data_IF_499583208976
#
_entry.id   IF_499583208976
#
_cell.length_a   1.000
_cell.length_b   1.000
_cell.length_c   1.000
_cell.angle_alpha   90.00
_cell.angle_beta   90.00
_cell.angle_gamma   90.00
#
_symmetry.space_group_name_H-M   'P 1'
#
loop_
_entity.id
_entity.type
_entity.pdbx_description
1 polymer ?
#
# COMPACT_ATOMS: atom_id res chain seq x y z
N UNK A 1 29.42 56.02 83.25
CA UNK A 1 29.20 56.62 81.88
C UNK A 1 30.25 55.77 81.00
N UNK A 2 29.42 55.35 79.77
CA UNK A 2 30.36 55.16 78.43
C UNK A 2 31.80 55.16 78.14
N UNK A 3 32.50 54.54 77.37
CA UNK A 3 32.19 53.84 75.95
C UNK A 3 33.53 53.29 75.56
N UNK A 4 33.33 51.79 75.30
CA UNK A 4 33.43 51.16 74.42
C UNK A 4 34.61 50.93 73.41
N UNK A 5 34.67 49.88 73.43
CA UNK A 5 35.92 48.54 72.47
C UNK A 5 35.99 49.41 71.16
N UNK A 6 37.12 49.31 71.14
CA UNK A 6 37.80 49.20 69.50
C UNK A 6 38.58 47.94 69.25
N UNK A 7 37.88 47.49 68.56
CA UNK A 7 38.61 45.67 68.14
C UNK A 7 39.58 46.02 66.83
N UNK A 8 40.38 45.30 66.40
CA UNK A 8 41.51 45.18 65.98
C UNK A 8 41.00 44.94 64.78
N UNK A 9 41.25 45.23 63.87
CA UNK A 9 40.71 45.17 62.10
C UNK A 9 42.32 44.08 61.93
N UNK A 10 41.71 43.12 61.14
CA UNK A 10 42.86 41.86 60.47
C UNK A 10 43.23 42.79 58.88
N UNK A 11 44.36 43.31 58.78
CA UNK A 11 44.92 43.67 57.50
C UNK A 11 44.45 43.16 56.42
N UNK A 12 43.55 43.30 55.48
CA UNK A 12 43.02 42.36 54.48
C UNK A 12 44.24 42.65 53.21
N UNK A 13 44.46 41.92 52.49
CA UNK A 13 45.63 41.49 52.16
C UNK A 13 45.17 41.88 50.77
N UNK A 14 45.88 43.01 49.64
CA UNK A 14 45.90 43.20 48.94
C UNK A 14 45.15 42.29 47.78
N UNK A 15 44.39 42.41 46.48
CA UNK A 15 44.11 41.43 45.59
C UNK A 15 44.96 41.36 44.80
N UNK A 16 45.24 40.08 43.83
CA UNK A 16 46.38 40.30 43.01
C UNK A 16 46.06 41.33 41.92
N UNK A 17 46.47 41.52 41.53
CA UNK A 17 47.21 42.60 40.03
C UNK A 17 46.06 42.10 39.21
N UNK A 18 45.08 42.86 38.46
CA UNK A 18 44.27 42.72 37.45
C UNK A 18 45.16 42.90 36.27
N UNK A 19 46.07 42.58 36.13
CA UNK A 19 46.69 42.44 35.07
C UNK A 19 46.64 42.04 33.86
N UNK A 20 45.45 41.53 33.04
CA UNK A 20 45.26 41.06 31.93
C UNK A 20 43.89 41.52 31.44
N UNK A 21 43.91 42.81 30.86
CA UNK A 21 42.87 43.37 29.62
C UNK A 21 42.70 41.96 28.72
N UNK A 22 41.82 41.72 28.62
CA UNK A 22 41.08 40.76 27.73
C UNK A 22 40.80 41.49 26.10
N UNK A 23 42.02 40.92 25.58
CA UNK A 23 42.02 42.04 24.31
C UNK A 23 41.00 41.66 23.68
N UNK A 24 40.45 43.27 23.04
CA UNK A 24 38.86 42.88 22.38
C UNK A 24 39.10 41.89 21.66
N UNK A 25 38.13 41.13 21.84
CA UNK A 25 37.64 39.92 20.60
C UNK A 25 37.29 40.87 19.41
N UNK A 26 38.56 40.47 18.75
CA UNK A 26 38.23 40.73 16.79
C UNK A 26 36.97 40.66 16.32
N UNK A 27 36.28 41.49 16.27
CA UNK A 27 34.84 40.96 15.50
C UNK A 27 34.69 39.76 14.04
N UNK A 28 35.61 39.94 13.80
CA UNK A 28 36.07 38.76 12.67
C UNK A 28 35.60 36.91 13.40
N UNK A 29 36.02 37.24 14.64
CA UNK A 29 35.91 36.56 15.39
C UNK A 29 34.68 35.36 15.73
N UNK A 30 34.13 36.55 16.12
CA UNK A 30 32.34 36.74 16.13
C UNK A 30 31.81 35.92 15.37
N UNK A 31 31.87 36.64 14.10
CA UNK A 31 31.24 36.64 12.79
C UNK A 31 31.40 35.23 12.35
N UNK A 32 32.75 34.50 12.48
CA UNK A 32 33.64 33.61 12.26
C UNK A 32 32.48 31.89 12.92
N UNK A 33 32.52 32.45 14.51
CA UNK A 33 32.10 31.50 14.99
C UNK A 33 30.46 31.21 15.04
N UNK A 34 29.74 32.13 14.69
CA UNK A 34 28.25 32.59 14.05
C UNK A 34 28.08 31.75 12.88
N UNK A 35 28.91 31.73 12.03
CA UNK A 35 28.58 31.42 10.52
C UNK A 35 28.98 29.70 11.17
N UNK A 36 30.24 29.43 11.80
CA UNK A 36 29.90 28.10 12.09
C UNK A 36 29.20 27.25 13.02
N UNK A 37 28.54 27.92 13.93
CA UNK A 37 27.59 27.56 14.75
C UNK A 37 26.41 27.40 13.85
N UNK A 38 25.79 28.29 12.69
CA UNK A 38 24.68 28.87 11.86
C UNK A 38 24.70 27.27 11.21
N UNK A 39 26.03 27.32 10.44
CA UNK A 39 26.16 25.52 9.59
C UNK A 39 25.83 24.41 10.12
N UNK A 40 26.25 24.18 11.11
CA UNK A 40 26.24 23.00 12.38
C UNK A 40 24.47 22.89 12.64
N UNK A 41 24.59 23.62 12.84
CA UNK A 41 22.33 23.86 13.27
C UNK A 41 21.82 23.46 12.04
N UNK A 42 22.49 23.87 10.60
CA UNK A 42 20.96 23.90 9.11
C UNK A 42 21.96 22.23 8.97
N UNK A 43 23.01 21.93 9.29
CA UNK A 43 23.48 19.77 9.37
C UNK A 43 22.42 19.25 10.26
N UNK A 44 22.73 20.01 11.29
CA UNK A 44 21.99 18.72 12.31
C UNK A 44 20.39 18.87 12.00
N UNK A 45 19.97 19.50 11.68
CA UNK A 45 18.05 20.07 12.02
C UNK A 45 17.80 19.35 10.08
N UNK A 46 18.64 20.12 9.45
CA UNK A 46 18.26 20.01 7.82
C UNK A 46 18.42 18.23 7.19
N UNK A 47 19.49 17.52 7.97
CA UNK A 47 19.76 16.00 7.19
C UNK A 47 18.40 15.29 7.82
N UNK A 48 18.28 15.50 9.44
CA UNK A 48 17.10 14.97 9.71
C UNK A 48 15.74 14.75 9.12
N UNK A 49 15.71 16.32 9.01
CA UNK A 49 14.65 16.62 8.26
C UNK A 49 14.18 16.13 6.98
N UNK A 50 15.34 16.42 6.14
CA UNK A 50 15.50 16.17 4.87
C UNK A 50 15.27 14.34 4.71
N UNK A 51 15.38 13.39 5.19
CA UNK A 51 15.39 12.21 5.75
C UNK A 51 14.06 11.95 6.12
N UNK A 52 13.07 12.37 7.08
CA UNK A 52 11.77 12.05 7.14
C UNK A 52 11.23 12.72 5.85
N UNK A 53 11.54 13.61 5.32
CA UNK A 53 10.70 14.46 3.83
C UNK A 53 11.12 12.52 2.45
N UNK A 54 12.06 11.93 2.53
CA UNK A 54 12.54 11.09 1.53
C UNK A 54 11.10 9.86 2.03
N UNK A 55 11.97 9.59 3.45
CA UNK A 55 10.85 8.42 4.21
C UNK A 55 8.90 8.56 4.07
N UNK A 56 8.56 9.60 4.10
CA UNK A 56 7.33 9.23 3.69
C UNK A 56 6.36 9.04 2.91
N UNK A 57 7.45 9.56 1.50
CA UNK A 57 7.04 9.14 0.18
C UNK A 57 7.86 7.86 -0.37
N UNK A 58 8.43 6.95 0.51
CA UNK A 58 8.66 5.67 0.07
C UNK A 58 7.24 4.47 0.83
N UNK A 59 6.78 5.24 1.80
CA UNK A 59 5.52 4.45 2.33
C UNK A 59 3.73 4.80 1.49
N UNK A 60 3.76 5.71 0.97
CA UNK A 60 2.88 5.62 -0.24
C UNK A 60 3.25 5.43 -1.58
N UNK A 61 3.89 5.18 -2.08
CA UNK A 61 4.25 4.45 -3.51
C UNK A 61 4.73 2.91 -3.25
N UNK A 62 5.73 2.56 -1.93
CA UNK A 62 6.28 1.04 -1.88
C UNK A 62 4.69 -0.09 -2.21
N UNK A 63 3.38 0.52 -1.77
CA UNK A 63 2.46 -0.42 -2.02
C UNK A 63 2.23 -1.14 -3.81
N UNK A 64 2.30 0.01 -4.19
CA UNK A 64 1.66 -0.13 -5.47
C UNK A 64 2.65 -0.42 -6.70
N UNK A 65 3.75 -0.02 -5.96
CA UNK A 65 5.21 -0.60 -7.02
C UNK A 65 5.23 -2.27 -6.78
N UNK A 66 5.06 -2.78 -5.30
CA UNK A 66 5.48 -3.60 -4.86
C UNK A 66 4.07 -4.57 -5.92
N UNK A 67 2.61 -3.96 -5.76
CA UNK A 67 1.81 -4.92 -6.51
C UNK A 67 2.04 -4.92 -8.14
N UNK A 68 2.71 -4.11 -8.52
CA UNK A 68 2.98 -4.48 -9.89
C UNK A 68 4.10 -5.31 -10.17
N UNK A 69 5.14 -5.16 -9.15
CA UNK A 69 6.55 -5.56 -9.63
C UNK A 69 6.47 -7.00 -9.14
N UNK A 70 5.22 -7.55 -8.29
CA UNK A 70 4.80 -8.97 -8.38
C UNK A 70 4.14 -9.54 -9.25
N UNK A 71 3.42 -8.61 -10.09
CA UNK A 71 2.19 -9.30 -11.16
C UNK A 71 2.89 -10.23 -12.48
N UNK A 72 4.42 -10.99 -12.09
CA UNK A 72 4.46 -11.45 -13.71
C UNK A 72 4.43 -12.91 -13.51
N UNK A 73 3.83 -13.39 -12.66
CA UNK A 73 3.37 -14.81 -12.33
C UNK A 73 2.17 -15.60 -11.56
N UNK A 74 1.45 -14.75 -10.91
CA UNK A 74 1.20 -14.62 -9.88
C UNK A 74 -0.06 -15.99 -9.53
N UNK A 75 -0.61 -16.22 -10.93
CA UNK A 75 -1.91 -17.21 -10.79
C UNK A 75 -1.45 -18.77 -10.61
N UNK A 76 -2.02 -19.57 -9.70
CA UNK A 76 -1.28 -20.48 -9.22
C UNK A 76 -2.35 -22.01 -10.17
N UNK A 77 -2.09 -22.93 -10.65
CA UNK A 77 -2.60 -23.51 -11.11
C UNK A 77 -3.04 -24.45 -10.16
N UNK A 78 -3.92 -24.08 -9.13
CA UNK A 78 -4.59 -25.08 -8.11
C UNK A 78 -6.40 -24.39 -7.78
N UNK A 79 -6.81 -25.17 -6.82
CA UNK A 79 -8.09 -25.23 -6.54
C UNK A 79 -7.67 -24.03 -5.52
N UNK A 80 -8.22 -22.93 -5.32
CA UNK A 80 -8.29 -22.50 -3.96
C UNK A 80 -9.29 -22.88 -2.63
N UNK A 81 -8.64 -22.31 -1.59
CA UNK A 81 -8.67 -23.19 -0.48
C UNK A 81 -10.68 -22.56 -0.48
N UNK A 82 -10.95 -23.81 0.67
CA UNK A 82 -12.87 -23.53 0.58
C UNK A 82 -12.44 -22.13 1.91
N UNK A 83 -11.79 -21.59 2.37
CA UNK A 83 -11.93 -20.77 3.31
C UNK A 83 -11.77 -19.51 2.24
N UNK A 84 -11.23 -19.31 1.04
CA UNK A 84 -10.74 -18.12 0.40
C UNK A 84 -11.86 -17.81 -0.61
N UNK A 85 -12.41 -19.28 -0.79
CA UNK A 85 -13.86 -18.95 -2.06
C UNK A 85 -15.00 -18.58 -1.21
N UNK A 86 -15.09 -18.92 0.40
CA UNK A 86 -15.90 -18.44 0.89
C UNK A 86 -15.89 -16.99 1.50
N UNK A 87 -14.71 -16.55 1.63
CA UNK A 87 -14.27 -14.86 2.11
C UNK A 87 -14.71 -14.10 0.46
N UNK A 88 -13.84 -14.54 -0.58
CA UNK A 88 -14.39 -14.10 -1.75
C UNK A 88 -15.20 -14.05 -2.48
N UNK A 89 -16.15 -15.12 -2.15
CA UNK A 89 -17.84 -15.75 -2.16
C UNK A 89 -17.63 -16.08 -4.00
N UNK A 90 -16.87 -17.00 -4.19
CA UNK A 90 -16.75 -17.36 -5.72
C UNK A 90 -17.22 -18.80 -5.35
N UNK A 91 -18.35 -19.51 -5.66
CA UNK A 91 -18.81 -20.51 -6.22
C UNK A 91 -18.17 -21.45 -7.63
N UNK A 92 -16.76 -21.84 -7.25
CA UNK A 92 -16.20 -22.37 -8.37
C UNK A 92 -17.19 -24.10 -8.75
N UNK A 93 -18.01 -24.08 -9.67
CA UNK A 93 -18.25 -25.31 -10.02
C UNK A 93 -17.47 -26.51 -9.88
N UNK A 94 -17.68 -27.35 -9.00
CA UNK A 94 -16.93 -29.00 -8.81
C UNK A 94 -16.42 -29.86 -10.20
N UNK A 95 -16.81 -29.57 -10.95
CA UNK A 95 -16.60 -30.37 -12.31
C UNK A 95 -15.40 -29.23 -13.24
N UNK A 96 -15.24 -28.23 -12.97
CA UNK A 96 -14.55 -27.40 -13.50
C UNK A 96 -13.06 -27.93 -13.64
N UNK A 97 -12.53 -27.43 -14.12
CA UNK A 97 -11.26 -27.38 -14.89
C UNK A 97 -10.14 -26.80 -15.37
N UNK A 98 -8.79 -27.09 -14.91
CA UNK A 98 -8.11 -25.86 -15.13
C UNK A 98 -8.35 -24.58 -14.57
N UNK A 99 -8.25 -25.01 -13.08
CA UNK A 99 -8.55 -23.77 -12.20
C UNK A 99 -7.36 -23.20 -11.73
N UNK A 100 -7.26 -21.77 -12.33
CA UNK A 100 -6.37 -21.19 -11.79
C UNK A 100 -6.85 -19.98 -10.85
N UNK A 101 -6.09 -19.32 -9.86
CA UNK A 101 -6.45 -18.30 -8.67
C UNK A 101 -5.47 -17.85 -8.60
N UNK A 102 -5.86 -16.15 -7.82
CA UNK A 102 -4.23 -15.32 -7.04
C UNK A 102 -5.09 -14.47 -6.04
N UNK A 103 -4.36 -14.40 -5.25
CA UNK A 103 -5.20 -13.31 -4.14
C UNK A 103 -3.87 -12.42 -3.53
N UNK A 104 -4.51 -11.37 -3.58
CA UNK A 104 -3.44 -9.92 -3.36
C UNK A 104 -4.02 -9.88 -1.94
N UNK A 105 -3.99 -9.17 -0.93
CA UNK A 105 -4.60 -8.34 0.34
C UNK A 105 -3.63 -7.57 0.78
N UNK A 106 -4.10 -6.23 0.78
CA UNK A 106 -3.40 -5.34 1.57
C UNK A 106 -4.57 -5.31 2.68
N UNK A 107 -4.19 -4.26 3.89
CA UNK A 107 -5.28 -3.64 4.78
C UNK A 107 -6.22 -2.63 3.88
N UNK A 108 -6.63 -2.03 3.19
CA UNK A 108 -7.61 -1.54 2.92
C UNK A 108 -8.46 -2.12 1.45
N UNK A 109 -8.12 -3.49 0.82
CA UNK A 109 -8.86 -4.37 0.13
C UNK A 109 -8.04 -5.34 0.02
N UNK A 110 -8.70 -6.44 -0.16
CA UNK A 110 -8.72 -7.58 -0.73
C UNK A 110 -9.63 -7.97 -1.92
N UNK A 111 -8.42 -8.63 -2.88
CA UNK A 111 -8.69 -9.06 -4.23
C UNK A 111 -8.68 -10.59 -4.39
N UNK A 112 -9.76 -11.20 -5.05
CA UNK A 112 -9.08 -12.82 -5.42
C UNK A 112 -9.37 -12.66 -7.00
N UNK A 113 -8.53 -13.21 -7.41
CA UNK A 113 -8.84 -13.73 -9.01
C UNK A 113 -8.53 -15.29 -9.24
N UNK A 114 -9.92 -15.38 -10.29
CA UNK A 114 -10.03 -16.89 -10.50
C UNK A 114 -10.46 -17.11 -12.01
N UNK A 115 -10.21 -17.93 -12.48
CA UNK A 115 -9.94 -18.92 -13.95
C UNK A 115 -10.80 -20.00 -13.41
N UNK A 116 -11.47 -20.46 -14.46
CA UNK A 116 -11.92 -22.08 -15.09
C UNK A 116 -12.62 -21.96 -15.85
N UNK A 117 -12.43 -23.49 -16.74
CA UNK A 117 -13.47 -23.80 -17.24
C UNK A 117 -14.47 -24.65 -17.18
N UNK A 118 -15.69 -24.53 -17.49
CA UNK A 118 -16.54 -25.23 -16.82
C UNK A 118 -17.89 -25.88 -18.05
N UNK A 119 -19.03 -26.31 -17.47
CA UNK A 119 -19.84 -26.65 -18.44
C UNK A 119 -20.80 -25.79 -18.61
N UNK A 120 -21.91 -25.91 -19.66
CA UNK A 120 -22.89 -24.84 -19.89
C UNK A 120 -23.70 -24.87 -18.14
N UNK A 121 -24.38 -25.92 -17.86
CA UNK A 121 -24.98 -26.22 -16.63
C UNK A 121 -24.10 -26.07 -15.54
N UNK A 122 -22.84 -25.77 -15.83
CA UNK A 122 -21.25 -25.68 -14.89
C UNK A 122 -21.49 -24.51 -14.66
N UNK A 123 -21.37 -23.42 -15.23
CA UNK A 123 -22.01 -22.27 -15.56
C UNK A 123 -23.20 -21.37 -15.28
N UNK A 124 -24.20 -22.23 -15.21
CA UNK A 124 -25.52 -21.67 -14.77
C UNK A 124 -25.51 -21.72 -13.19
N UNK A 125 -24.55 -23.14 -12.84
CA UNK A 125 -24.80 -23.34 -11.16
C UNK A 125 -23.79 -21.80 -10.38
N UNK A 126 -22.58 -21.73 -11.16
CA UNK A 126 -21.52 -20.72 -11.18
C UNK A 126 -22.72 -19.51 -10.82
N UNK A 127 -23.34 -19.08 -11.99
CA UNK A 127 -23.76 -17.71 -11.61
C UNK A 127 -25.01 -17.79 -10.86
N UNK A 128 -25.76 -18.64 -10.38
CA UNK A 128 -26.87 -18.62 -9.44
C UNK A 128 -26.27 -18.86 -8.37
N UNK A 129 -24.97 -19.48 -7.92
CA UNK A 129 -24.46 -19.34 -6.51
C UNK A 129 -23.97 -17.96 -6.16
N UNK A 130 -24.10 -17.33 -7.08
CA UNK A 130 -23.68 -15.80 -6.72
C UNK A 130 -24.70 -15.25 -6.50
N UNK A 131 -26.24 -15.79 -6.65
CA UNK A 131 -27.53 -14.55 -7.01
C UNK A 131 -27.28 -13.90 -7.94
N UNK A 132 -27.02 -14.46 -9.37
CA UNK A 132 -27.35 -13.99 -10.80
C UNK A 132 -27.43 -15.05 -11.67
N UNK A 133 -27.82 -14.99 -13.28
CA UNK A 133 -27.80 -15.84 -14.22
C UNK A 133 -27.23 -15.15 -15.69
N UNK A 134 -27.57 -16.22 -16.40
CA UNK A 134 -26.58 -15.60 -17.87
C UNK A 134 -28.07 -14.50 -18.39
N UNK A 135 -28.65 -14.35 -18.01
CA UNK A 135 -29.57 -12.91 -18.69
C UNK A 135 -28.77 -11.26 -17.88
N UNK A 136 -28.20 -11.83 -16.96
CA UNK A 136 -27.32 -10.89 -16.67
C UNK A 136 -25.94 -10.44 -17.34
N UNK A 137 -25.84 -11.29 -18.14
CA UNK A 137 -24.44 -11.45 -19.09
C UNK A 137 -24.52 -10.67 -20.32
N UNK A 138 -23.76 -9.15 -20.52
CA UNK A 138 -23.97 -8.43 -21.43
C UNK A 138 -23.32 -9.00 -22.68
N UNK A 139 -23.49 -9.34 -24.05
CA UNK A 139 -22.69 -9.91 -24.98
C UNK A 139 -21.75 -8.42 -25.33
N UNK A 140 -20.43 -9.88 -25.77
CA UNK A 140 -19.26 -8.34 -26.23
C UNK A 140 -18.45 -7.69 -25.22
N UNK A 141 -18.94 -7.68 -24.26
CA UNK A 141 -18.82 -7.22 -22.87
C UNK A 141 -17.24 -7.51 -22.14
N UNK A 142 -16.22 -7.11 -22.05
CA UNK A 142 -15.01 -6.93 -20.69
C UNK A 142 -15.12 -6.30 -19.74
N UNK A 143 -15.61 -6.47 -18.17
CA UNK A 143 -15.63 -6.29 -17.59
C UNK A 143 -14.67 -5.92 -16.36
N UNK A 144 -13.54 -6.72 -16.63
CA UNK A 144 -12.23 -7.05 -15.69
C UNK A 144 -11.62 -5.56 -16.12
N UNK A 145 -10.92 -5.12 -15.25
CA UNK A 145 -10.27 -3.57 -15.63
C UNK A 145 -8.88 -3.87 -16.06
N UNK A 146 -8.44 -3.07 -16.39
CA UNK A 146 -6.87 -3.07 -17.20
C UNK A 146 -5.83 -3.51 -15.89
N UNK A 147 -5.73 -2.74 -14.98
CA UNK A 147 -5.28 -3.23 -13.47
C UNK A 147 -5.38 -4.60 -13.25
N UNK A 148 -6.77 -5.15 -13.18
CA UNK A 148 -7.04 -6.77 -12.82
C UNK A 148 -6.16 -7.27 -14.01
N UNK A 149 -6.20 -6.79 -15.33
CA UNK A 149 -5.45 -7.34 -16.47
C UNK A 149 -4.13 -7.57 -16.45
N UNK A 150 -3.39 -6.47 -16.05
CA UNK A 150 -1.93 -6.44 -15.98
C UNK A 150 -1.00 -7.25 -14.32
N UNK A 151 -2.29 -7.56 -13.49
CA UNK A 151 -2.57 -8.37 -12.07
C UNK A 151 -2.29 -9.95 -13.02
N UNK A 152 -2.98 -10.22 -13.74
CA UNK A 152 -3.10 -11.86 -13.86
C UNK A 152 -2.46 -12.27 -15.31
N UNK A 153 -2.11 -10.66 -15.77
CA UNK A 153 -1.53 -11.25 -17.25
C UNK A 153 -3.08 -12.02 -18.36
N UNK A 154 -3.96 -12.06 -18.05
CA UNK A 154 -4.93 -12.73 -19.19
C UNK A 154 -5.00 -11.95 -20.25
N UNK A 155 -5.76 -12.39 -21.38
CA UNK A 155 -5.62 -11.75 -22.52
C UNK A 155 -7.02 -12.03 -23.10
N UNK A 156 -7.57 -11.15 -23.69
CA UNK A 156 -9.26 -11.05 -24.02
C UNK A 156 -9.08 -10.70 -25.92
N UNK A 157 -8.89 -11.62 -26.77
CA UNK A 157 -8.96 -11.86 -28.04
C UNK A 157 -10.18 -10.73 -28.45
N UNK A 158 -10.41 -10.16 -29.73
CA UNK A 158 -11.04 -9.75 -30.44
C UNK A 158 -11.93 -10.61 -31.32
N UNK A 159 -11.58 -11.76 -31.38
CA UNK A 159 -12.18 -12.53 -32.07
C UNK A 159 -13.14 -13.69 -31.24
N UNK A 160 -12.95 -13.41 -30.16
CA UNK A 160 -13.98 -14.45 -29.12
C UNK A 160 -14.86 -13.93 -28.41
N UNK A 161 -15.75 -14.53 -28.33
CA UNK A 161 -17.39 -14.30 -28.02
C UNK A 161 -17.08 -14.14 -26.53
N UNK A 162 -17.39 -12.78 -26.05
CA UNK A 162 -17.43 -12.21 -24.85
C UNK A 162 -18.51 -12.22 -23.77
N UNK A 163 -18.67 -12.30 -23.08
CA UNK A 163 -20.35 -11.76 -22.11
C UNK A 163 -19.69 -12.05 -20.85
N UNK A 164 -20.09 -10.39 -20.05
CA UNK A 164 -19.56 -9.99 -18.96
C UNK A 164 -20.54 -9.20 -17.85
N UNK A 165 -20.48 -9.44 -17.03
CA UNK A 165 -21.38 -8.99 -15.47
C UNK A 165 -20.46 -8.58 -14.46
N UNK A 166 -21.33 -7.76 -13.93
CA UNK A 166 -20.99 -7.18 -12.69
C UNK A 166 -21.85 -7.50 -11.17
N UNK A 167 -21.65 -8.19 -10.11
CA UNK A 167 -22.79 -8.96 -9.02
C UNK A 167 -21.92 -8.27 -8.16
N UNK A 168 -23.14 -7.21 -7.60
CA UNK A 168 -22.90 -5.94 -6.66
C UNK A 168 -22.89 -6.75 -5.31
N UNK A 169 -22.68 -6.92 -4.00
CA UNK A 169 -22.91 -6.95 -2.62
C UNK A 169 -22.64 -5.54 -1.80
N UNK A 170 -23.57 -5.61 -1.09
CA UNK A 170 -23.56 -4.57 -0.03
C UNK A 170 -21.98 -4.53 0.94
N UNK A 171 -21.62 -3.75 1.20
CA UNK A 171 -20.68 -3.63 1.84
C UNK A 171 -20.36 -4.04 3.43
N UNK A 172 -19.40 -4.96 3.87
CA UNK A 172 -17.97 -5.38 3.15
C UNK A 172 -17.58 -6.44 2.53
N UNK A 173 -18.91 -7.38 2.10
CA UNK A 173 -19.11 -8.05 1.20
C UNK A 173 -18.30 -8.11 0.01
N UNK A 174 -17.89 -9.51 -0.69
CA UNK A 174 -17.34 -8.58 -2.15
C UNK A 174 -18.37 -8.36 -3.21
N UNK A 175 -17.45 -7.58 -4.39
CA UNK A 175 -17.95 -7.30 -5.81
C UNK A 175 -17.40 -8.04 -6.94
N UNK A 176 -17.88 -8.91 -7.40
CA UNK A 176 -17.56 -10.01 -8.32
C UNK A 176 -17.87 -9.02 -9.65
N UNK A 177 -16.34 -9.08 -10.14
CA UNK A 177 -16.54 -8.59 -12.22
C UNK A 177 -16.51 -9.71 -12.83
N UNK A 178 -17.15 -10.45 -13.69
CA UNK A 178 -17.67 -11.86 -14.22
C UNK A 178 -16.92 -11.36 -15.94
N UNK A 179 -16.61 -12.13 -16.43
CA UNK A 179 -16.13 -12.18 -17.94
C UNK A 179 -16.01 -13.45 -18.33
N UNK A 180 -16.75 -14.22 -19.54
CA UNK A 180 -17.24 -15.77 -19.79
C UNK A 180 -16.71 -15.32 -21.29
N UNK A 181 -15.66 -16.54 -21.30
CA UNK A 181 -15.60 -16.79 -22.76
C UNK A 181 -16.52 -17.73 -23.47
N UNK A 182 -17.74 -17.39 -24.23
CA UNK A 182 -18.20 -18.23 -24.80
C UNK A 182 -18.52 -18.68 -26.28
N UNK A 183 -17.12 -18.67 -26.73
CA UNK A 183 -16.49 -18.76 -28.11
C UNK A 183 -17.07 -20.76 -28.22
N UNK A 184 -17.19 -21.24 -27.46
CA UNK A 184 -17.35 -22.55 -27.18
C UNK A 184 -18.44 -22.22 -25.79
N UNK A 185 -19.93 -22.36 -26.27
CA UNK A 185 -20.55 -22.84 -25.28
C UNK A 185 -21.22 -23.65 -24.72
N UNK A 186 -20.74 -25.08 -25.29
CA UNK A 186 -20.34 -25.81 -24.11
C UNK A 186 -19.64 -25.98 -23.38
N UNK A 187 -18.24 -25.50 -23.39
CA UNK A 187 -17.12 -25.49 -22.38
C UNK A 187 -16.75 -23.89 -21.86
N UNK A 188 -17.82 -23.16 -21.23
CA UNK A 188 -17.05 -21.84 -21.48
C UNK A 188 -16.19 -21.68 -20.59
N UNK A 189 -15.76 -20.72 -20.75
CA UNK A 189 -14.16 -20.24 -19.55
C UNK A 189 -14.18 -19.01 -19.26
N UNK A 190 -14.60 -19.05 -17.70
CA UNK A 190 -15.24 -18.01 -17.10
C UNK A 190 -13.57 -16.83 -16.26
N UNK A 191 -13.64 -16.03 -16.15
CA UNK A 191 -12.41 -15.18 -15.07
C UNK A 191 -13.47 -14.61 -14.31
N UNK A 192 -13.13 -14.14 -13.11
CA UNK A 192 -13.75 -13.84 -12.05
C UNK A 192 -12.82 -12.68 -11.39
N UNK A 193 -12.72 -11.24 -11.05
CA UNK A 193 -12.32 -10.52 -9.99
C UNK A 193 -13.43 -10.56 -8.55
N UNK A 194 -12.77 -11.02 -7.61
CA UNK A 194 -13.77 -10.59 -6.51
C UNK A 194 -12.90 -10.12 -5.82
N UNK A 195 -13.43 -8.31 -5.47
CA UNK A 195 -12.57 -7.41 -4.45
C UNK A 195 -13.82 -7.26 -3.43
N UNK A 196 -13.28 -6.80 -2.25
CA UNK A 196 -13.70 -6.20 -1.02
C UNK A 196 -12.75 -5.57 -0.44
N UNK A 197 -13.68 -4.69 0.01
CA UNK A 197 -13.05 -3.73 1.00
C UNK A 197 -13.36 -3.08 2.35
N UNK A 198 -13.08 -3.16 3.16
CA UNK A 198 -13.65 -3.03 4.76
C UNK A 198 -14.46 -1.78 4.83
#
# INVERSE_FOLDING_TARGET
MIAAEHPVVPHQSDPPDDGGGKPPEDRRQVFKRRFVTATIIVLLIGIPAGYLLISASQSRRSGKDKEAEAAAQGLREDWPSRMQRRIFEIPIPGNAIGVQYYETNNWKASRMYAKFRTTSAGLDRFLTGLGTGRAALEPGAIDISDRDIKITGWYFGANDYWASTTHTNKKPRPTQNITVNMTDPASPVVYVVSAATP
#
